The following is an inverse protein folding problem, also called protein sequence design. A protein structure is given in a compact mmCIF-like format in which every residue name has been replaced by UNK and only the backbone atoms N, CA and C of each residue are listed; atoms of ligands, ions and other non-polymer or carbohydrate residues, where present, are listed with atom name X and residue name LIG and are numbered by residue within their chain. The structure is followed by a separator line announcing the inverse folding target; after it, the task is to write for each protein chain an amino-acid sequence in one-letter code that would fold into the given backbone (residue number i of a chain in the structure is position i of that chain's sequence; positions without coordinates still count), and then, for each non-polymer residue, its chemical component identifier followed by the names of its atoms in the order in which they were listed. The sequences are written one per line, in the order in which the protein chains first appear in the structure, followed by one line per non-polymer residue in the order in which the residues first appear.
data_IF_348361699867
#
_entry.id   IF_348361699867
#
_cell.length_a   1.000
_cell.length_b   1.000
_cell.length_c   1.000
_cell.angle_alpha   90.00
_cell.angle_beta   90.00
_cell.angle_gamma   90.00
#
_symmetry.space_group_name_H-M   'P 1'
#
loop_
_entity.id
_entity.type
_entity.pdbx_description
1 polymer ?
#
# COMPACT_ATOMS: atom_id res chain seq x y z
N UNK A 1 -18.42 -17.14 -12.92
CA UNK A 1 -17.74 -17.19 -14.17
C UNK A 1 -16.58 -17.63 -13.92
N UNK A 2 -15.57 -17.77 -14.99
CA UNK A 2 -14.35 -17.68 -14.60
C UNK A 2 -13.63 -16.46 -15.04
N UNK A 3 -12.89 -15.78 -14.12
CA UNK A 3 -12.07 -14.71 -14.89
C UNK A 3 -10.85 -14.66 -14.25
N UNK A 4 -10.03 -13.83 -15.07
CA UNK A 4 -8.42 -13.86 -15.24
C UNK A 4 -8.26 -12.71 -14.59
N UNK A 5 -7.31 -12.32 -13.45
CA UNK A 5 -6.98 -11.25 -13.01
C UNK A 5 -5.30 -10.81 -13.39
N UNK A 6 -5.22 -10.29 -14.17
CA UNK A 6 -3.03 -10.16 -14.54
C UNK A 6 -2.75 -8.80 -13.79
N UNK A 7 -1.51 -8.92 -12.53
CA UNK A 7 -1.16 -8.50 -11.91
C UNK A 7 -1.52 -8.66 -9.89
N UNK A 8 -0.48 -8.44 -9.48
CA UNK A 8 -0.88 -8.92 -7.81
C UNK A 8 -0.50 -8.21 -6.96
N UNK A 9 -0.49 -6.98 -7.63
CA UNK A 9 -0.76 -5.68 -6.63
C UNK A 9 -1.76 -5.60 -5.79
N UNK A 10 -1.86 -4.69 -5.17
CA UNK A 10 -2.77 -4.18 -4.31
C UNK A 10 -4.26 -3.53 -5.33
N UNK A 11 -4.35 -3.60 -6.14
CA UNK A 11 -5.89 -3.62 -7.66
C UNK A 11 -5.93 -4.77 -7.71
N UNK A 12 -5.33 -5.73 -8.37
CA UNK A 12 -5.38 -6.68 -8.70
C UNK A 12 -5.46 -7.90 -7.66
N UNK A 13 -5.29 -7.80 -6.27
CA UNK A 13 -5.73 -8.61 -5.07
C UNK A 13 -6.88 -8.03 -4.90
N UNK A 14 -7.41 -7.07 -4.67
CA UNK A 14 -8.58 -5.89 -4.86
C UNK A 14 -9.51 -6.55 -5.02
N UNK A 15 -9.53 -6.25 -6.71
CA UNK A 15 -10.20 -6.84 -7.81
C UNK A 15 -10.76 -8.65 -7.66
N UNK A 16 -9.37 -9.44 -7.50
CA UNK A 16 -9.72 -10.42 -7.45
C UNK A 16 -10.66 -11.07 -6.22
N UNK A 17 -10.39 -10.21 -5.04
CA UNK A 17 -11.26 -10.69 -3.56
C UNK A 17 -12.84 -10.00 -3.70
N UNK A 18 -12.77 -9.09 -4.40
CA UNK A 18 -14.61 -8.69 -4.60
C UNK A 18 -14.86 -9.66 -5.64
N UNK A 19 -13.96 -9.77 -6.63
CA UNK A 19 -14.71 -11.03 -8.01
C UNK A 19 -14.96 -12.13 -6.74
N UNK A 20 -14.56 -12.47 -5.86
CA UNK A 20 -14.73 -13.92 -5.41
C UNK A 20 -15.34 -14.07 -4.49
N UNK A 21 -15.90 -13.20 -4.11
CA UNK A 21 -17.13 -12.11 -3.01
C UNK A 21 -18.12 -12.45 -4.04
N UNK A 22 -18.40 -12.09 -4.89
CA UNK A 22 -19.23 -12.61 -5.71
C UNK A 22 -19.69 -13.94 -6.59
N UNK A 23 -18.86 -15.09 -6.12
CA UNK A 23 -18.88 -16.22 -6.43
C UNK A 23 -18.07 -16.64 -7.46
N UNK A 24 -17.39 -15.64 -8.33
CA UNK A 24 -16.86 -16.12 -9.37
C UNK A 24 -15.45 -16.96 -9.18
N UNK A 25 -14.77 -17.71 -9.68
CA UNK A 25 -13.96 -18.55 -10.13
C UNK A 25 -12.65 -17.92 -10.06
N UNK A 26 -11.78 -17.06 -9.71
CA UNK A 26 -10.56 -15.83 -10.14
C UNK A 26 -9.23 -16.41 -9.83
N UNK A 27 -8.88 -16.51 -11.07
CA UNK A 27 -7.58 -16.94 -11.42
C UNK A 27 -6.54 -15.95 -11.53
N UNK A 28 -5.52 -15.38 -10.66
CA UNK A 28 -4.61 -14.50 -10.38
C UNK A 28 -3.06 -14.61 -10.89
N UNK A 29 -2.66 -14.01 -12.31
CA UNK A 29 -1.46 -14.32 -12.75
C UNK A 29 -0.43 -12.90 -12.61
N UNK A 30 0.86 -13.16 -11.72
CA UNK A 30 1.98 -12.31 -11.36
C UNK A 30 2.88 -12.74 -12.30
N UNK A 31 3.79 -11.96 -12.60
CA UNK A 31 5.38 -12.07 -13.01
C UNK A 31 6.02 -12.06 -12.03
N UNK A 32 6.14 -11.48 -11.15
CA UNK A 32 6.93 -11.26 -10.24
C UNK A 32 7.02 -12.72 -9.11
N UNK A 33 7.83 -13.22 -8.71
CA UNK A 33 7.64 -14.22 -7.55
C UNK A 33 6.68 -14.38 -6.23
N UNK A 34 6.39 -12.87 -6.03
CA UNK A 34 5.53 -12.12 -4.74
C UNK A 34 4.36 -11.55 -5.22
N UNK A 35 3.63 -11.22 -3.93
CA UNK A 35 2.45 -10.52 -4.33
C UNK A 35 2.73 -8.71 -3.48
N UNK A 36 1.75 -8.43 -4.06
CA UNK A 36 1.56 -6.88 -3.21
C UNK A 36 2.52 -5.79 -4.20
N UNK A 37 2.87 -5.67 -5.58
CA UNK A 37 3.24 -4.94 -6.11
C UNK A 37 4.26 -4.45 -5.17
N UNK A 38 3.66 -2.86 -5.49
CA UNK A 38 4.74 -1.91 -5.01
C UNK A 38 4.51 -1.61 -3.50
N UNK A 39 3.00 -2.54 -3.08
CA UNK A 39 3.13 -2.16 -1.56
C UNK A 39 3.91 -3.17 -0.58
N UNK A 40 4.64 -4.43 -1.78
CA UNK A 40 5.68 -5.42 -1.05
C UNK A 40 6.88 -4.81 -0.86
N UNK A 41 7.44 -5.64 0.47
CA UNK A 41 8.80 -4.59 1.15
C UNK A 41 9.92 -5.89 0.69
N UNK A 42 11.29 -5.55 0.64
CA UNK A 42 12.29 -6.32 0.39
C UNK A 42 13.04 -5.83 2.10
N UNK A 43 13.85 -7.03 2.24
CA UNK A 43 15.33 -6.35 3.01
C UNK A 43 16.31 -6.08 2.86
N UNK A 44 16.33 -4.68 4.06
CA UNK A 44 17.72 -4.01 3.90
C UNK A 44 18.12 -3.67 5.61
N UNK A 45 19.17 -4.00 5.68
CA UNK A 45 20.01 -4.18 6.84
C UNK A 45 19.47 -5.03 8.19
N UNK A 46 18.82 -5.61 7.82
CA UNK A 46 18.15 -6.43 9.25
C UNK A 46 16.72 -6.19 9.30
N UNK A 47 16.18 -4.86 8.51
CA UNK A 47 15.00 -4.72 8.61
C UNK A 47 14.26 -4.92 7.40
N UNK A 48 12.84 -4.67 7.27
CA UNK A 48 12.09 -4.28 5.87
C UNK A 48 12.03 -2.81 5.37
N UNK A 49 12.17 -3.10 4.25
CA UNK A 49 11.73 -1.68 3.77
C UNK A 49 10.81 -1.84 2.33
N UNK A 50 9.75 -0.85 2.75
CA UNK A 50 8.70 -0.46 1.22
C UNK A 50 9.69 -0.63 0.01
N UNK A 51 9.25 -1.39 -1.01
CA UNK A 51 9.40 -0.84 -2.44
C UNK A 51 9.11 0.80 -3.07
N UNK A 52 8.27 0.71 -2.38
CA UNK A 52 7.89 2.43 -2.94
C UNK A 52 7.15 3.01 -1.63
N UNK A 53 7.39 3.86 -1.31
CA UNK A 53 6.37 4.87 -0.05
C UNK A 53 4.98 4.97 -0.70
N UNK A 54 3.81 4.41 0.07
CA UNK A 54 2.65 4.50 0.30
C UNK A 54 1.97 5.42 1.22
N UNK A 55 0.43 6.16 1.34
CA UNK A 55 0.38 6.59 2.77
C UNK A 55 -1.30 6.40 2.33
N UNK A 56 -1.97 6.01 3.98
CA UNK A 56 -3.19 6.20 4.03
C UNK A 56 -3.63 7.62 4.43
N UNK A 57 -4.45 7.92 4.25
CA UNK A 57 -5.31 9.28 4.91
C UNK A 57 -6.07 8.61 5.35
N UNK A 58 -6.95 9.52 6.59
CA UNK A 58 -8.54 8.99 7.00
C UNK A 58 -9.40 9.17 6.80
N UNK A 59 -9.24 9.82 5.69
CA UNK A 59 -9.97 10.11 4.05
C UNK A 59 -10.64 8.61 3.71
N UNK A 60 -9.51 7.63 3.57
CA UNK A 60 -9.45 6.73 2.48
C UNK A 60 -10.38 5.67 3.21
N UNK A 61 -11.54 5.44 2.80
CA UNK A 61 -12.69 4.95 3.67
C UNK A 61 -12.93 3.68 3.56
N UNK A 62 -12.12 3.72 1.69
CA UNK A 62 -12.80 2.29 0.86
C UNK A 62 -11.22 1.15 1.14
N UNK A 63 -10.43 1.71 1.52
CA UNK A 63 -9.49 0.63 2.13
C UNK A 63 -9.06 0.77 3.27
N UNK A 64 -9.68 1.62 4.13
CA UNK A 64 -9.81 1.29 5.95
C UNK A 64 -10.83 0.32 5.79
N UNK A 65 -12.03 0.68 5.04
CA UNK A 65 -13.39 -0.29 5.50
C UNK A 65 -12.99 -1.53 4.93
N UNK A 66 -12.36 -1.87 3.84
CA UNK A 66 -11.50 -3.53 3.21
C UNK A 66 -10.57 -3.87 4.78
N UNK A 67 -9.51 -3.18 5.08
CA UNK A 67 -8.56 -3.53 6.28
C UNK A 67 -9.56 -4.09 7.81
N UNK A 68 -10.54 -3.19 7.81
CA UNK A 68 -11.79 -3.52 8.87
C UNK A 68 -12.05 -5.34 8.13
N UNK A 69 -12.74 -5.34 7.17
CA UNK A 69 -13.49 -6.54 6.61
C UNK A 69 -11.98 -7.97 6.75
N UNK A 70 -11.04 -7.58 6.25
CA UNK A 70 -10.06 -8.70 6.33
C UNK A 70 -9.49 -8.60 8.01
N UNK A 71 -10.13 -8.37 8.73
CA UNK A 71 -9.73 -8.37 9.86
C UNK A 71 -8.33 -7.84 10.57
N UNK A 72 -7.59 -6.87 9.26
CA UNK A 72 -6.34 -6.15 10.25
C UNK A 72 -6.47 -4.67 10.58
N UNK A 73 -7.78 -4.91 10.98
CA UNK A 73 -8.22 -3.13 11.79
C UNK A 73 -7.56 -2.38 12.33
N UNK A 74 -7.24 -3.55 13.42
CA UNK A 74 -6.47 -3.42 14.92
C UNK A 74 -4.85 -3.23 14.53
N UNK A 75 -4.80 -3.74 13.05
CA UNK A 75 -2.73 -2.95 12.73
C UNK A 75 -2.70 -2.24 12.16
N UNK A 76 -3.97 -1.30 11.77
CA UNK A 76 -3.50 0.19 11.31
C UNK A 76 -3.02 1.17 12.64
N UNK A 77 -2.16 1.92 12.16
CA UNK A 77 -1.40 2.61 13.13
C UNK A 77 -1.21 4.39 12.54
N UNK A 78 -1.53 5.12 13.08
CA UNK A 78 -2.16 6.45 12.63
C UNK A 78 -0.88 7.23 13.18
N UNK A 79 0.22 7.79 12.35
CA UNK A 79 1.48 8.92 13.17
C UNK A 79 1.24 10.18 12.45
N UNK A 80 1.82 11.01 12.61
CA UNK A 80 1.79 12.32 12.00
C UNK A 80 2.87 12.63 11.09
N UNK A 81 2.48 12.47 9.78
CA UNK A 81 3.38 12.55 8.67
C UNK A 81 4.49 13.63 8.74
N UNK A 82 5.50 13.49 9.11
CA UNK A 82 7.14 14.43 8.51
C UNK A 82 7.54 14.44 7.52
N UNK A 83 7.75 15.36 6.61
CA UNK A 83 7.77 15.46 5.56
C UNK A 83 9.09 15.97 4.66
N UNK A 84 10.13 15.87 4.39
CA UNK A 84 11.42 16.51 4.57
C UNK A 84 12.21 16.06 3.17
N UNK A 85 12.98 17.20 2.40
CA UNK A 85 13.94 16.81 1.54
C UNK A 85 15.42 17.42 2.11
N UNK A 86 16.43 16.47 1.37
CA UNK A 86 17.77 15.99 1.55
C UNK A 86 18.46 16.96 0.37
N UNK A 87 19.03 17.65 0.60
CA UNK A 87 19.87 18.48 -0.15
C UNK A 87 21.35 18.99 0.61
N UNK A 88 22.47 18.55 -0.12
CA UNK A 88 23.74 19.39 0.09
C UNK A 88 24.33 18.84 1.59
N UNK A 89 23.67 17.78 1.69
CA UNK A 89 24.16 17.43 3.23
C UNK A 89 23.34 17.68 4.73
N UNK A 90 22.10 18.16 4.18
CA UNK A 90 21.19 18.87 5.17
C UNK A 90 20.20 18.29 4.97
N UNK A 91 19.06 17.90 5.77
CA UNK A 91 17.69 17.94 5.30
C UNK A 91 16.69 19.11 5.86
N UNK A 92 16.01 19.39 5.03
CA UNK A 92 14.75 20.34 5.13
C UNK A 92 13.43 19.83 5.27
N UNK A 93 12.70 20.59 6.40
CA UNK A 93 11.72 20.37 6.10
C UNK A 93 10.56 21.12 5.18
N UNK A 94 9.18 20.31 4.70
CA UNK A 94 8.60 19.99 4.01
C UNK A 94 7.24 20.03 4.50
N UNK A 95 6.66 20.32 5.12
CA UNK A 95 5.47 19.78 6.18
C UNK A 95 4.43 20.74 6.07
N UNK A 96 4.95 22.45 6.01
CA UNK A 96 3.61 23.36 5.81
C UNK A 96 4.31 24.00 5.10
N UNK A 97 3.37 24.90 4.97
CA UNK A 97 3.41 25.83 4.06
C UNK A 97 4.45 27.17 4.34
N UNK A 98 4.72 27.46 5.77
CA UNK A 98 5.66 27.97 6.47
C UNK A 98 7.16 27.07 6.13
N UNK A 99 7.26 26.06 5.58
CA UNK A 99 8.96 25.66 5.36
C UNK A 99 9.06 26.04 3.92
N UNK A 100 8.19 26.94 3.06
CA UNK A 100 8.44 27.22 1.64
C UNK A 100 9.23 28.66 1.68
N UNK A 101 8.65 29.28 3.02
CA UNK A 101 9.30 30.74 3.09
C UNK A 101 10.58 31.19 3.65
#
# INVERSE_FOLDING_TARGET
MRVGVIGGGVGGLGAGYELAKLGHHVELYERAPFLGGLASTFDVGGGQLERFYHHLFLSDQTIIGLLHELELGDRLIWEDSKVGFFYQGKIYPFSTPGDLL
#
